data_IF_663878154272
#
_entry.id   IF_663878154272
#
_cell.length_a   1.000
_cell.length_b   1.000
_cell.length_c   1.000
_cell.angle_alpha   90.00
_cell.angle_beta   90.00
_cell.angle_gamma   90.00
#
_symmetry.space_group_name_H-M   'P 1'
#
loop_
_entity.id
_entity.type
_entity.pdbx_description
1 polymer ?
#
# COMPACT_ATOMS: atom_id res chain seq x y z
N UNK A 1 1.95 1.65 -23.80
CA UNK A 1 3.19 1.82 -23.31
C UNK A 1 3.85 0.48 -22.32
N UNK A 2 5.29 0.44 -22.58
CA UNK A 2 6.01 -0.30 -21.65
C UNK A 2 6.81 0.36 -20.92
N UNK A 3 6.16 0.31 -19.20
CA UNK A 3 6.90 0.98 -18.38
C UNK A 3 8.09 -0.26 -18.05
N UNK A 4 8.91 0.72 -17.68
CA UNK A 4 10.26 -0.07 -16.62
C UNK A 4 9.91 -0.07 -15.85
N UNK A 5 10.41 -1.23 -15.24
CA UNK A 5 10.30 -1.31 -13.28
C UNK A 5 11.48 -1.16 -12.18
N UNK A 6 12.60 -0.35 -12.79
CA UNK A 6 13.54 0.24 -12.48
C UNK A 6 12.91 1.31 -11.85
N UNK A 7 13.30 1.39 -10.25
CA UNK A 7 12.73 2.50 -9.20
C UNK A 7 14.30 3.83 -9.91
N UNK A 8 13.74 4.84 -9.73
CA UNK A 8 14.82 6.01 -9.75
C UNK A 8 14.34 6.82 -8.37
N UNK A 9 15.56 6.63 -7.73
CA UNK A 9 16.03 7.05 -6.78
C UNK A 9 15.87 8.60 -6.90
N UNK A 10 16.48 8.91 -7.96
CA UNK A 10 16.47 10.59 -7.98
C UNK A 10 15.22 11.58 -8.23
N UNK A 11 14.04 10.74 -8.80
CA UNK A 11 13.15 11.57 -8.73
C UNK A 11 12.13 11.72 -7.14
N UNK A 12 12.10 12.43 -6.53
CA UNK A 12 11.62 12.98 -5.56
C UNK A 12 11.10 14.17 -5.09
N UNK A 13 10.46 14.62 -4.38
CA UNK A 13 10.21 16.06 -4.06
C UNK A 13 10.17 15.79 -2.26
N UNK A 14 10.76 16.85 -1.63
CA UNK A 14 11.00 17.23 -0.39
C UNK A 14 9.44 17.66 0.38
N UNK A 15 9.09 17.39 1.01
CA UNK A 15 7.77 18.04 1.07
C UNK A 15 7.33 18.04 3.13
N UNK A 16 7.44 19.02 3.77
CA UNK A 16 7.06 18.93 5.27
C UNK A 16 5.35 19.43 5.56
N UNK A 17 5.13 18.73 6.22
CA UNK A 17 3.52 18.60 7.20
C UNK A 17 3.75 18.80 8.34
N UNK A 18 3.02 19.48 8.93
CA UNK A 18 2.54 19.66 10.51
C UNK A 18 1.24 19.26 10.81
N UNK A 19 1.34 18.33 11.50
CA UNK A 19 -0.20 17.72 12.08
C UNK A 19 -0.77 17.44 13.71
N UNK A 20 -1.20 17.85 14.33
CA UNK A 20 -1.29 17.73 15.96
C UNK A 20 0.19 17.87 16.16
N UNK A 21 0.68 19.00 16.10
CA UNK A 21 2.15 19.80 16.49
C UNK A 21 3.16 18.88 16.16
N UNK A 22 2.98 18.49 15.92
CA UNK A 22 4.08 17.52 14.94
C UNK A 22 4.57 17.70 14.17
N UNK A 23 6.23 17.98 13.45
CA UNK A 23 6.77 18.22 12.16
C UNK A 23 7.23 17.11 11.88
N UNK A 24 7.12 16.65 10.61
CA UNK A 24 7.02 15.83 9.44
C UNK A 24 7.91 16.10 8.31
N UNK A 25 9.05 16.01 8.41
CA UNK A 25 9.84 16.77 6.79
C UNK A 25 9.97 15.08 6.30
N UNK A 26 9.82 14.73 5.12
CA UNK A 26 10.16 13.78 4.41
C UNK A 26 10.26 13.60 2.90
N UNK A 27 11.06 12.53 2.49
CA UNK A 27 10.80 12.58 0.63
C UNK A 27 10.07 11.88 0.05
N UNK A 28 9.42 12.61 -0.90
CA UNK A 28 8.15 11.72 -1.73
C UNK A 28 8.63 11.08 -2.82
N UNK A 29 8.26 9.85 -3.14
CA UNK A 29 8.79 9.24 -4.70
C UNK A 29 7.59 9.05 -4.95
N UNK A 30 6.62 9.39 -6.11
CA UNK A 30 5.36 9.43 -6.50
C UNK A 30 5.00 8.81 -7.74
N UNK A 31 3.93 8.43 -8.12
CA UNK A 31 3.59 8.06 -9.28
C UNK A 31 4.59 6.96 -10.03
N UNK A 32 4.69 6.13 -9.06
CA UNK A 32 5.83 4.76 -9.64
C UNK A 32 4.68 4.00 -10.27
N UNK A 33 5.03 3.70 -11.39
CA UNK A 33 4.00 2.12 -11.95
C UNK A 33 4.70 1.21 -11.94
N UNK A 34 4.28 0.18 -11.40
CA UNK A 34 4.67 -1.18 -10.86
C UNK A 34 4.37 -2.04 -11.71
N UNK A 35 4.05 -2.44 -12.69
CA UNK A 35 3.89 -3.08 -13.93
C UNK A 35 4.07 -2.46 -15.31
N UNK A 36 4.65 -3.47 -16.24
CA UNK A 36 4.74 -2.75 -17.42
C UNK A 36 4.02 -2.67 -18.24
N UNK A 37 2.80 -3.13 -17.98
CA UNK A 37 1.81 -3.32 -19.08
C UNK A 37 0.80 -2.96 -18.45
N UNK A 38 0.08 -1.68 -17.24
CA UNK A 38 -0.93 -1.46 -16.53
C UNK A 38 -1.96 -0.99 -17.44
N UNK A 39 -2.90 -1.74 -16.98
CA UNK A 39 -4.45 -1.47 -17.40
C UNK A 39 -5.15 -0.21 -16.91
N UNK A 40 -4.53 -0.30 -15.67
CA UNK A 40 -4.93 1.47 -15.27
C UNK A 40 -3.95 2.11 -14.88
N UNK A 41 -3.22 3.02 -15.10
CA UNK A 41 -2.47 3.89 -14.52
C UNK A 41 -2.64 4.60 -13.76
N UNK A 42 -3.59 4.99 -13.44
CA UNK A 42 -3.99 5.68 -12.34
C UNK A 42 -4.47 5.01 -10.95
N UNK A 43 -4.35 3.63 -11.52
CA UNK A 43 -4.44 2.78 -10.02
C UNK A 43 -3.49 2.09 -9.51
N UNK A 44 -3.07 2.07 -11.18
CA UNK A 44 -1.69 1.12 -10.94
C UNK A 44 -0.36 1.56 -10.92
N UNK A 45 0.14 2.33 -9.46
CA UNK A 45 0.60 2.78 -9.11
C UNK A 45 1.10 2.69 -7.68
N UNK A 46 2.09 3.34 -6.71
CA UNK A 46 2.38 3.31 -5.83
C UNK A 46 3.18 4.71 -5.78
N UNK A 47 3.59 5.27 -4.33
CA UNK A 47 4.43 6.12 -3.75
C UNK A 47 5.23 5.60 -2.38
N UNK A 48 6.13 6.21 -2.57
CA UNK A 48 6.94 5.84 -1.57
C UNK A 48 7.44 7.38 -0.46
N UNK A 49 7.32 7.05 0.84
CA UNK A 49 7.63 8.11 1.96
C UNK A 49 8.57 7.72 2.56
N UNK A 50 9.68 8.53 2.82
CA UNK A 50 10.58 8.44 3.89
C UNK A 50 11.11 9.75 4.28
N UNK A 51 11.09 9.26 5.64
CA UNK A 51 11.59 10.29 6.84
C UNK A 51 13.16 11.18 6.07
N UNK A 52 12.96 12.41 5.84
CA UNK A 52 14.35 13.23 5.53
C UNK A 52 15.47 12.81 6.56
N UNK A 53 15.31 12.72 7.51
CA UNK A 53 16.04 12.24 8.67
C UNK A 53 17.27 10.81 8.39
N UNK A 54 16.78 10.31 7.83
CA UNK A 54 17.64 9.03 7.30
C UNK A 54 18.57 9.47 6.23
N UNK A 55 18.26 10.39 5.27
CA UNK A 55 19.33 10.85 4.57
C UNK A 55 20.12 11.89 5.12
N UNK A 56 20.04 12.59 6.09
CA UNK A 56 20.60 13.53 7.07
C UNK A 56 21.60 12.36 7.77
N UNK A 57 21.64 11.08 7.76
CA UNK A 57 22.38 10.15 8.35
C UNK A 57 22.19 9.81 9.34
N UNK A 58 20.94 9.94 10.04
CA UNK A 58 20.00 9.61 11.55
C UNK A 58 19.41 8.83 11.55
N UNK A 59 18.60 8.32 12.70
CA UNK A 59 18.00 7.27 12.64
C UNK A 59 16.64 7.47 13.34
N UNK A 60 15.52 7.34 13.52
CA UNK A 60 14.30 7.27 14.44
C UNK A 60 14.15 5.82 15.42
N UNK A 61 14.61 5.86 16.30
CA UNK A 61 14.60 4.84 17.34
C UNK A 61 15.65 3.72 17.09
N UNK A 62 15.16 2.43 16.56
CA UNK A 62 16.00 1.48 16.16
C UNK A 62 16.36 1.33 14.39
N UNK A 63 15.47 2.38 14.23
CA UNK A 63 15.42 2.12 12.20
C UNK A 63 16.33 3.41 11.76
N UNK A 64 16.86 3.13 10.62
CA UNK A 64 18.03 3.61 9.75
C UNK A 64 16.93 3.54 7.97
N UNK A 65 17.98 4.28 7.08
CA UNK A 65 17.61 3.91 5.40
C UNK A 65 17.17 2.66 5.90
N UNK A 66 18.10 1.70 5.95
CA UNK A 66 18.57 0.36 5.41
C UNK A 66 17.78 -0.39 6.19
N UNK A 67 17.41 -0.30 7.15
CA UNK A 67 16.35 -1.20 8.10
C UNK A 67 15.46 -1.09 8.65
N UNK A 68 14.87 0.04 8.38
CA UNK A 68 13.40 0.13 8.70
C UNK A 68 12.37 -0.68 7.75
N UNK A 69 11.55 -0.69 8.41
CA UNK A 69 9.93 -1.79 7.77
C UNK A 69 9.34 -1.07 6.93
N UNK A 70 9.01 -1.62 6.11
CA UNK A 70 7.82 -1.07 5.20
C UNK A 70 6.54 -1.14 5.64
N UNK A 71 5.76 0.35 5.96
CA UNK A 71 4.35 0.11 5.84
C UNK A 71 3.52 0.41 4.90
N UNK A 72 2.88 -0.99 4.57
CA UNK A 72 2.21 -0.41 2.96
C UNK A 72 0.82 -0.71 3.51
N UNK A 73 0.15 0.80 3.63
CA UNK A 73 -1.51 0.76 3.63
C UNK A 73 -2.07 0.72 2.09
N UNK A 74 -3.06 -0.03 1.84
CA UNK A 74 -4.10 -0.10 1.07
C UNK A 74 -5.42 0.65 1.21
N UNK A 75 -5.55 1.52 0.34
CA UNK A 75 -6.63 2.65 0.63
C UNK A 75 -8.28 1.66 -0.01
N UNK A 76 -8.02 0.60 -0.17
CA UNK A 76 -8.96 0.22 -0.85
C UNK A 76 -10.39 -0.30 -0.09
N UNK A 77 -11.34 0.41 -0.20
CA UNK A 77 -12.75 0.16 0.84
C UNK A 77 -13.84 -0.56 -0.43
N UNK A 78 -14.77 -1.22 0.51
CA UNK A 78 -15.62 -2.24 -0.20
C UNK A 78 -15.40 -2.43 -1.85
N UNK A 79 -13.92 -2.80 -1.95
CA UNK A 79 -13.46 -3.43 -2.87
C UNK A 79 -13.09 -2.38 -4.21
N UNK A 80 -13.95 -1.15 -4.06
CA UNK A 80 -13.73 -0.28 -4.85
C UNK A 80 -12.10 0.19 -5.39
N UNK A 81 -11.81 1.07 -6.45
CA UNK A 81 -10.34 1.33 -6.74
C UNK A 81 -9.91 2.20 -5.48
N UNK A 82 -8.82 2.04 -5.52
CA UNK A 82 -7.94 2.71 -4.21
C UNK A 82 -6.62 3.49 -4.65
N UNK A 83 -6.89 4.64 -4.88
CA UNK A 83 -5.50 5.41 -5.03
C UNK A 83 -4.45 5.31 -4.00
N UNK A 84 -2.86 5.52 -4.06
CA UNK A 84 -2.16 5.72 -3.12
C UNK A 84 -2.28 7.01 -1.99
N UNK A 85 -1.85 6.78 -0.98
CA UNK A 85 -2.49 7.67 0.40
C UNK A 85 -1.27 8.53 0.60
N UNK A 86 -1.18 9.72 0.47
CA UNK A 86 -0.37 10.77 1.17
C UNK A 86 -0.36 10.55 2.72
N UNK A 87 0.80 10.97 3.53
CA UNK A 87 0.39 12.05 5.09
C UNK A 87 -0.62 12.68 5.06
N UNK A 88 -1.23 12.69 5.98
CA UNK A 88 -2.28 13.86 5.76
C UNK A 88 -3.36 13.72 6.91
N UNK A 89 -4.50 13.90 6.73
CA UNK A 89 -5.13 13.97 7.89
C UNK A 89 -6.45 12.76 7.21
N UNK A 90 -6.81 11.87 7.99
CA UNK A 90 -8.18 11.43 7.94
C UNK A 90 -9.66 12.04 8.14
N UNK A 91 -10.10 12.04 6.53
CA UNK A 91 -11.51 12.96 6.73
C UNK A 91 -12.59 12.22 7.73
N UNK A 92 -12.57 10.72 7.76
CA UNK A 92 -13.90 10.40 8.80
C UNK A 92 -13.63 10.31 10.02
N UNK A 93 -12.28 10.79 10.60
CA UNK A 93 -11.91 11.02 12.13
C UNK A 93 -11.48 12.15 12.24
N UNK A 94 -11.23 12.69 11.19
CA UNK A 94 -10.18 14.50 11.46
C UNK A 94 -9.21 14.33 12.32
N UNK A 95 -8.26 13.19 12.20
CA UNK A 95 -7.03 13.16 12.68
C UNK A 95 -6.04 12.97 11.41
N UNK A 96 -4.78 12.60 12.31
CA UNK A 96 -3.61 12.52 11.41
C UNK A 96 -3.88 10.99 10.75
N UNK A 97 -3.42 10.58 9.39
CA UNK A 97 -3.62 9.41 8.92
C UNK A 97 -2.41 7.89 9.60
N UNK A 98 -2.76 7.05 9.05
CA UNK A 98 -1.65 5.99 9.42
C UNK A 98 -0.37 6.41 8.88
N UNK A 99 -0.11 6.71 7.44
CA UNK A 99 0.73 6.81 6.52
C UNK A 99 1.42 8.30 7.74
N UNK A 100 1.35 8.86 7.92
CA UNK A 100 1.69 9.93 8.95
C UNK A 100 2.40 9.69 10.12
N UNK A 101 1.57 8.65 10.83
CA UNK A 101 2.22 8.34 12.12
C UNK A 101 3.18 7.16 11.80
N UNK A 102 3.08 6.13 10.64
CA UNK A 102 3.98 5.03 10.06
C UNK A 102 5.57 5.97 10.31
N UNK A 103 5.26 7.48 9.35
CA UNK A 103 6.71 7.99 9.59
C UNK A 103 7.12 8.47 10.35
N UNK A 104 6.31 8.87 11.44
CA UNK A 104 6.74 9.88 12.96
C UNK A 104 7.77 8.33 13.43
N UNK A 105 7.13 7.47 13.61
CA UNK A 105 7.68 6.06 13.96
C UNK A 105 8.99 5.34 13.53
N UNK A 106 9.46 6.00 12.17
CA UNK A 106 10.34 5.35 11.37
C UNK A 106 10.29 4.69 10.13
N UNK A 107 9.27 4.41 10.07
CA UNK A 107 8.59 3.22 8.85
C UNK A 107 9.17 4.22 7.77
N UNK A 108 9.55 3.42 6.88
CA UNK A 108 9.16 3.63 5.45
C UNK A 108 7.56 3.22 4.70
N UNK A 109 7.27 4.21 4.03
CA UNK A 109 5.66 3.77 3.98
C UNK A 109 5.75 3.49 2.25
N UNK A 110 4.76 2.63 1.74
CA UNK A 110 4.80 2.15 0.22
C UNK A 110 3.27 2.04 0.22
N UNK A 111 2.79 3.22 -0.05
CA UNK A 111 1.10 3.01 -0.06
C UNK A 111 0.98 2.52 -1.65
N UNK A 112 0.65 1.56 -2.26
CA UNK A 112 0.12 1.12 -3.59
C UNK A 112 -1.04 1.73 -3.56
N UNK A 113 -1.93 1.59 -4.95
CA UNK A 113 -2.85 1.86 -5.04
C UNK A 113 -3.20 0.25 -5.85
N UNK A 114 -4.85 0.22 -6.40
CA UNK A 114 -5.09 -0.88 -7.24
C UNK A 114 -6.40 -0.89 -7.59
N UNK A 115 -6.35 -1.31 -8.92
CA UNK A 115 -8.03 -1.40 -9.21
C UNK A 115 -9.12 -2.16 -8.55
N UNK A 116 -10.41 -1.77 -8.57
CA UNK A 116 -11.38 -2.33 -7.88
C UNK A 116 -12.55 -2.21 -8.83
N UNK A 117 -13.82 -3.44 -7.82
CA UNK A 117 -14.92 -3.14 -8.78
C UNK A 117 -15.50 -1.44 -9.42
N UNK A 118 -15.92 -1.86 -10.51
CA UNK A 118 -17.04 -0.52 -11.03
C UNK A 118 -15.85 -0.09 -12.23
N UNK A 119 -14.70 -0.19 -11.94
CA UNK A 119 -13.94 0.43 -13.13
C UNK A 119 -14.28 -0.34 -14.41
N UNK A 120 -14.14 0.97 -15.30
CA UNK A 120 -14.59 0.72 -17.19
C UNK A 120 -13.51 0.94 -17.58
N UNK A 121 -13.14 0.48 -19.08
CA UNK A 121 -12.28 1.22 -20.05
C UNK A 121 -13.30 1.90 -20.90
N UNK A 122 -12.32 2.63 -22.12
CA UNK A 122 -13.31 3.20 -22.60
C UNK A 122 -14.51 2.84 -23.53
N UNK A 123 -14.08 1.28 -23.41
CA UNK A 123 -15.24 0.78 -23.75
C UNK A 123 -16.20 -0.15 -23.00
N UNK A 124 -16.37 0.36 -22.42
CA UNK A 124 -17.21 -0.14 -21.05
C UNK A 124 -17.01 -1.20 -20.06
N UNK A 125 -15.61 -1.76 -21.18
CA UNK A 125 -15.35 -3.51 -20.44
C UNK A 125 -14.80 -3.12 -18.89
N UNK A 126 -15.69 -4.42 -17.87
CA UNK A 126 -15.17 -4.15 -16.41
C UNK A 126 -13.53 -4.60 -16.53
N UNK A 127 -12.33 -3.40 -15.62
CA UNK A 127 -11.07 -3.87 -15.50
C UNK A 127 -10.84 -3.96 -14.21
N UNK A 128 -11.73 -4.05 -13.38
CA UNK A 128 -11.41 -3.96 -11.97
C UNK A 128 -12.19 -5.34 -11.36
N UNK A 129 -12.85 -6.29 -11.81
CA UNK A 129 -13.04 -7.18 -11.35
C UNK A 129 -12.40 -8.59 -11.09
N UNK A 130 -12.61 -8.90 -9.98
CA UNK A 130 -11.87 -10.00 -8.89
C UNK A 130 -11.15 -11.07 -9.94
N UNK A 131 -9.75 -11.47 -9.75
CA UNK A 131 -8.63 -11.09 -8.88
C UNK A 131 -8.20 -9.57 -8.91
N UNK A 132 -8.54 -8.79 -9.28
CA UNK A 132 -7.59 -7.52 -10.18
C UNK A 132 -7.11 -7.13 -8.86
N UNK A 133 -7.71 -6.21 -7.57
CA UNK A 133 -7.18 -5.98 -6.48
C UNK A 133 -6.14 -6.67 -5.95
N UNK A 134 -5.89 -8.27 -5.49
CA UNK A 134 -5.30 -9.10 -4.76
C UNK A 134 -3.60 -8.80 -6.13
N UNK A 135 -4.20 -8.97 -7.07
CA UNK A 135 -2.66 -8.96 -8.23
C UNK A 135 -2.34 -7.88 -8.42
N UNK A 136 -3.20 -6.72 -8.17
CA UNK A 136 -2.38 -5.43 -8.47
C UNK A 136 -1.76 -5.30 -7.09
N UNK A 137 -1.65 -5.38 -5.89
CA UNK A 137 -1.04 -5.58 -4.69
C UNK A 137 0.17 -6.29 -4.55
N UNK A 138 -0.27 -7.52 -5.29
CA UNK A 138 1.28 -8.81 -5.36
C UNK A 138 1.92 -7.94 -5.99
N UNK A 139 1.83 -7.57 -7.38
CA UNK A 139 2.53 -6.58 -8.56
C UNK A 139 3.57 -5.70 -7.67
N UNK A 140 2.89 -4.76 -6.99
CA UNK A 140 3.13 -3.67 -5.93
C UNK A 140 4.63 -4.53 -5.27
N UNK A 141 4.74 -5.40 -4.44
CA UNK A 141 5.46 -6.31 -3.36
C UNK A 141 6.19 -6.64 -4.07
N UNK A 142 6.04 -7.54 -5.37
CA UNK A 142 7.28 -7.56 -6.61
C UNK A 142 7.94 -6.71 -7.23
N UNK A 143 7.34 -5.69 -7.42
CA UNK A 143 8.25 -4.29 -7.52
C UNK A 143 9.04 -3.88 -6.21
N UNK A 144 8.34 -4.01 -5.72
CA UNK A 144 9.47 -3.55 -4.09
C UNK A 144 10.62 -4.35 -4.11
N UNK A 145 10.43 -5.78 -4.12
CA UNK A 145 11.37 -6.96 -4.12
C UNK A 145 12.15 -6.80 -5.43
N UNK A 146 11.80 -6.40 -7.01
CA UNK A 146 12.87 -5.98 -7.51
C UNK A 146 14.05 -5.40 -7.96
N UNK A 147 13.62 -3.77 -6.55
CA UNK A 147 14.14 -2.73 -6.49
C UNK A 147 14.97 -3.26 -5.14
N UNK A 148 15.19 -4.12 -4.57
CA UNK A 148 15.68 -4.39 -3.10
C UNK A 148 17.27 -3.30 -2.72
N UNK A 149 17.87 -3.27 -3.70
CA UNK A 149 19.13 -2.39 -3.55
C UNK A 149 18.91 -1.14 -3.87
N UNK A 150 18.02 -0.76 -4.03
CA UNK A 150 17.67 0.50 -4.53
C UNK A 150 16.52 1.49 -3.52
N UNK A 151 15.50 0.68 -3.14
CA UNK A 151 14.66 1.22 -2.73
C UNK A 151 15.11 1.39 -1.41
N UNK A 152 14.78 2.20 -0.45
CA UNK A 152 14.88 2.46 0.86
C UNK A 152 14.00 1.50 1.68
N UNK A 153 14.82 1.15 2.67
CA UNK A 153 14.44 0.26 3.39
C UNK A 153 14.35 -1.37 3.70
N UNK A 154 13.84 -1.94 4.54
CA UNK A 154 13.92 -3.30 4.41
C UNK A 154 12.73 -4.12 3.91
N UNK A 155 12.63 -4.42 2.60
CA UNK A 155 11.95 -4.91 1.86
C UNK A 155 11.08 -6.34 2.17
N UNK A 156 12.05 -7.05 2.61
CA UNK A 156 12.12 -8.11 3.27
C UNK A 156 10.76 -8.30 4.58
N UNK A 157 10.85 -6.84 5.49
CA UNK A 157 9.81 -6.63 6.32
C UNK A 157 8.53 -5.64 6.00
N UNK A 158 7.44 -6.02 5.43
CA UNK A 158 6.42 -5.90 4.70
C UNK A 158 5.75 -5.97 5.65
N UNK A 159 5.00 -4.52 6.08
CA UNK A 159 3.77 -4.54 7.18
C UNK A 159 2.77 -4.22 5.82
N UNK A 160 1.46 -5.29 5.86
CA UNK A 160 0.22 -4.70 5.06
C UNK A 160 -0.69 -3.58 5.60
N UNK A 161 -1.27 -2.84 6.05
CA UNK A 161 -2.57 -2.36 6.46
C UNK A 161 -3.79 -2.17 5.51
N UNK A 162 -5.03 -2.12 6.07
CA UNK A 162 -6.15 -1.90 5.37
C UNK A 162 -7.26 -2.04 6.51
N UNK A 163 -8.49 -1.46 5.96
CA UNK A 163 -9.60 -1.38 6.88
C UNK A 163 -10.72 -2.30 6.04
N UNK A 164 -11.60 -2.81 6.51
CA UNK A 164 -12.75 -3.23 5.64
C UNK A 164 -12.45 -4.86 4.36
N UNK A 165 -12.73 -4.18 3.07
CA UNK A 165 -12.03 -5.17 2.04
C UNK A 165 -10.74 -4.74 2.38
N UNK A 166 -10.25 -3.86 2.44
CA UNK A 166 -8.67 -2.99 2.67
C UNK A 166 -7.53 -4.40 3.07
N UNK A 167 -8.59 -4.74 4.78
CA UNK A 167 -7.69 -5.75 5.85
C UNK A 167 -7.93 -7.01 5.36
N UNK A 168 -9.38 -7.57 4.60
CA UNK A 168 -9.33 -8.52 3.96
C UNK A 168 -8.25 -9.23 2.48
N UNK A 169 -7.98 -7.77 1.69
CA UNK A 169 -7.09 -7.72 0.73
C UNK A 169 -5.64 -8.25 1.51
N UNK A 170 -5.08 -7.45 2.43
CA UNK A 170 -4.08 -7.57 3.14
C UNK A 170 -3.75 -8.84 4.02
N UNK A 171 -4.75 -9.39 4.57
CA UNK A 171 -5.07 -10.74 5.07
C UNK A 171 -4.84 -12.04 3.87
N UNK A 172 -4.93 -11.73 2.59
CA UNK A 172 -5.17 -12.75 1.49
C UNK A 172 -3.79 -12.41 1.07
N UNK A 173 -3.22 -11.28 0.73
CA UNK A 173 -1.64 -10.85 0.20
C UNK A 173 -0.81 -11.81 1.00
N UNK A 174 -0.49 -11.67 2.35
CA UNK A 174 0.11 -12.86 3.34
C UNK A 174 -0.57 -13.82 3.10
N UNK A 175 -1.63 -14.57 3.54
CA UNK A 175 -2.04 -15.72 3.04
C UNK A 175 -1.68 -16.61 2.00
N UNK A 176 -1.51 -15.79 0.56
CA UNK A 176 -1.70 -16.54 -0.50
C UNK A 176 -0.03 -16.32 -0.68
N UNK A 177 0.63 -15.31 -0.71
CA UNK A 177 2.09 -15.35 -1.03
C UNK A 177 2.07 -15.38 -2.57
N UNK A 178 2.95 -16.48 -3.05
CA UNK A 178 3.05 -16.94 -4.56
C UNK A 178 2.29 -17.71 -5.05
N UNK A 179 1.06 -18.01 -4.74
CA UNK A 179 0.21 -19.09 -5.04
C UNK A 179 0.16 -18.80 -6.76
N UNK A 180 0.50 -20.18 -7.25
CA UNK A 180 0.39 -20.06 -8.81
C UNK A 180 -0.82 -19.85 -9.54
N UNK A 181 -1.93 -19.51 -8.71
CA UNK A 181 -3.21 -18.98 -9.24
C UNK A 181 -2.81 -17.75 -9.90
N UNK A 182 -2.31 -16.60 -9.02
CA UNK A 182 -2.46 -15.40 -9.68
C UNK A 182 -1.30 -15.55 -10.36
N UNK A 183 -0.34 -16.60 -11.37
CA UNK A 183 0.94 -15.95 -12.06
C UNK A 183 -0.04 -15.88 -13.26
N UNK A 184 -0.90 -16.13 -14.04
CA UNK A 184 -1.10 -15.91 -15.44
C UNK A 184 -1.60 -14.37 -15.64
N UNK A 185 -1.78 -13.74 -14.10
CA UNK A 185 -2.75 -12.39 -14.33
C UNK A 185 -1.69 -11.40 -14.33
N UNK A 186 -0.40 -11.68 -12.89
CA UNK A 186 0.59 -11.10 -13.13
C UNK A 186 1.57 -11.25 -14.18
N UNK A 187 1.95 -12.28 -14.94
CA UNK A 187 2.37 -11.96 -16.02
C UNK A 187 1.82 -11.37 -17.39
N UNK A 188 0.68 -11.40 -17.45
CA UNK A 188 -0.38 -10.35 -18.17
C UNK A 188 -0.32 -8.76 -17.95
N UNK A 189 0.00 -8.59 -16.55
CA UNK A 189 0.56 -7.10 -16.18
C UNK A 189 1.97 -6.99 -16.34
N UNK A 190 2.50 -8.24 -16.85
CA UNK A 190 4.18 -7.74 -17.08
C UNK A 190 4.58 -6.93 -15.33
N UNK A 191 4.24 -7.88 -14.43
CA UNK A 191 5.30 -7.41 -12.58
C UNK A 191 6.65 -8.34 -13.10
N UNK A 192 6.76 -7.49 -11.67
CA UNK A 192 8.45 -8.05 -11.54
C UNK A 192 8.09 -9.68 -11.37
N UNK A 193 9.65 -10.41 -12.02
CA UNK A 193 9.53 -11.57 -11.41
C UNK A 193 9.69 -11.95 -10.33
N UNK A 194 9.20 -13.18 -10.38
CA UNK A 194 9.10 -14.06 -8.90
C UNK A 194 10.51 -14.03 -8.57
N UNK A 195 10.97 -13.29 -7.72
CA UNK A 195 12.09 -13.55 -6.37
C UNK A 195 11.38 -14.75 -5.46
N UNK A 196 11.88 -15.76 -4.94
CA UNK A 196 11.93 -16.45 -4.63
C UNK A 196 11.61 -16.01 -3.07
N UNK A 197 10.47 -16.08 -2.83
CA UNK A 197 9.78 -15.41 -1.37
C UNK A 197 9.42 -16.32 -0.37
N UNK A 198 10.43 -16.90 0.62
CA UNK A 198 10.26 -17.38 2.03
C UNK A 198 9.42 -16.02 2.31
N UNK A 199 8.46 -16.29 2.48
CA UNK A 199 7.33 -15.57 3.65
C UNK A 199 7.53 -15.90 4.83
N UNK A 200 8.71 -15.58 5.64
CA UNK A 200 9.11 -15.90 6.98
C UNK A 200 8.85 -14.83 7.78
N UNK A 201 7.99 -13.41 7.40
CA UNK A 201 8.13 -12.40 8.01
C UNK A 201 6.41 -11.81 7.91
N UNK A 202 6.35 -11.90 9.17
CA UNK A 202 4.74 -11.33 9.72
C UNK A 202 3.96 -10.11 9.13
N UNK A 203 2.78 -10.64 8.26
CA UNK A 203 2.05 -9.94 7.59
C UNK A 203 1.20 -9.34 8.80
N UNK A 204 1.24 -8.45 9.70
CA UNK A 204 0.03 -7.75 10.56
C UNK A 204 -0.86 -7.34 9.88
N UNK A 205 -2.04 -8.24 10.00
CA UNK A 205 -3.20 -7.51 9.66
C UNK A 205 -3.95 -6.32 10.84
N UNK A 206 -4.45 -5.49 10.98
CA UNK A 206 -5.16 -4.64 11.46
C UNK A 206 -6.20 -4.92 11.33
N UNK A 207 -7.41 -5.64 11.38
CA UNK A 207 -8.80 -5.51 10.99
C UNK A 207 -9.24 -4.31 11.98
N UNK A 208 -9.24 -3.24 11.71
CA UNK A 208 -10.38 -2.17 12.46
C UNK A 208 -11.55 -2.54 11.98
N UNK A 209 -11.89 -3.43 12.84
CA UNK A 209 -13.61 -3.47 12.59
C UNK A 209 -14.20 -2.31 13.46
N UNK A 210 -14.77 -1.35 12.22
CA UNK A 210 -16.01 -0.69 12.92
C UNK A 210 -16.71 -1.12 13.47
N UNK A 211 -16.54 -0.79 15.20
CA UNK A 211 -18.02 -0.62 15.65
C UNK A 211 -19.02 -0.59 15.46
N UNK A 212 -19.64 -0.85 14.40
CA UNK A 212 -21.12 -0.65 14.70
C UNK A 212 -21.85 -0.80 15.83
N UNK A 213 -22.21 0.19 16.60
CA UNK A 213 -23.13 0.19 18.04
C UNK A 213 -24.23 -0.33 17.07
N UNK A 214 -24.38 -1.72 17.74
CA UNK A 214 -25.97 -1.93 17.23
C UNK A 214 -26.46 -1.31 18.73
N UNK A 215 -27.39 -0.51 18.26
CA UNK A 215 -28.41 0.12 19.43
C UNK A 215 -29.18 -1.10 19.32
N UNK A 216 -29.31 -1.59 20.51
CA UNK A 216 -30.21 -2.70 21.15
C UNK A 216 -32.00 -1.64 20.69
N UNK A 217 -32.35 -2.05 19.55
CA UNK A 217 -33.80 -1.36 20.09
C UNK A 217 -34.57 -2.34 20.74
N UNK A 218 -35.12 -1.46 21.63
CA UNK A 218 -36.34 -1.91 22.67
C UNK A 218 -37.27 -1.90 21.77
N UNK A 219 -37.19 -3.80 21.48
CA UNK A 219 -38.49 -3.92 20.67
C UNK A 219 -39.33 -4.77 21.88
N UNK A 220 -39.91 -3.94 22.78
CA UNK A 220 -41.05 -4.79 23.54
C UNK A 220 -41.80 -5.64 22.29
N UNK A 221 -42.10 -6.99 22.77
CA UNK A 221 -42.75 -7.60 22.60
C UNK A 221 -43.98 -7.32 23.25
N UNK A 222 -45.15 -7.11 22.73
CA UNK A 222 -46.36 -7.56 23.46
C UNK A 222 -46.56 -8.86 23.14
N UNK A 223 -47.11 -9.48 23.61
CA UNK A 223 -47.73 -11.08 23.73
C UNK A 223 -49.42 -10.89 23.12
#
# INVERSE_FOLDING_TARGET
>A
MNYDLKFDDKKYTIETITLDEKKLKYRAFENIIYVKNPIDPNFQKLSIFVPETYYEGNSIGNYNLNTAPIFSPNKVAGYMPGAPEKPGINKFINKPNATFYALLHGYIVVSPGARGRGLKDKNGKFTGTAPACIVDLKAAVRYLRHNKNIIPGNVEKIISNGTSAGGALSALLGSTGNHPDYESYLKELGAADKEMIFLQHLVIVQLQILKMQIRPTNGSFVE
#
